data_IF_601459062439
#
_entry.id   IF_601459062439
#
_cell.length_a   1.000
_cell.length_b   1.000
_cell.length_c   1.000
_cell.angle_alpha   90.00
_cell.angle_beta   90.00
_cell.angle_gamma   90.00
#
_symmetry.space_group_name_H-M   'P 1'
#
loop_
_entity.id
_entity.type
_entity.pdbx_description
1 polymer ?
#
# COMPACT_ATOMS: atom_id res chain seq x y z
N UNK A 1 -54.94 -31.82 25.76
CA UNK A 1 -54.96 -30.47 26.42
C UNK A 1 -54.99 -29.13 25.29
N UNK A 2 -55.54 -28.01 25.02
CA UNK A 2 -55.23 -26.66 24.66
C UNK A 2 -53.80 -26.05 24.88
N UNK A 3 -52.96 -25.42 24.67
CA UNK A 3 -53.52 -24.21 23.48
C UNK A 3 -52.67 -24.05 22.24
N UNK A 4 -52.88 -23.93 21.12
CA UNK A 4 -52.96 -22.23 20.48
C UNK A 4 -51.96 -21.24 20.70
N UNK A 5 -51.89 -20.78 19.76
CA UNK A 5 -51.81 -20.32 18.45
C UNK A 5 -50.77 -19.32 17.56
N UNK A 6 -49.97 -19.19 16.48
CA UNK A 6 -49.70 -18.50 15.30
C UNK A 6 -50.55 -17.12 15.32
N UNK A 7 -50.22 -15.95 14.30
CA UNK A 7 -49.08 -15.21 14.11
C UNK A 7 -49.60 -13.65 13.68
N UNK A 8 -49.53 -12.80 13.14
CA UNK A 8 -48.09 -12.89 12.17
C UNK A 8 -47.73 -11.27 12.44
N UNK A 9 -46.53 -10.64 11.19
CA UNK A 9 -46.35 -9.61 10.03
C UNK A 9 -46.22 -8.07 10.06
N UNK A 10 -45.44 -7.59 9.96
CA UNK A 10 -45.20 -6.33 8.44
C UNK A 10 -45.16 -5.13 8.76
N UNK A 11 -44.20 -4.18 8.34
CA UNK A 11 -43.93 -2.95 7.50
C UNK A 11 -44.20 -2.04 8.62
N UNK A 12 -43.45 -1.15 9.09
CA UNK A 12 -43.12 -0.10 8.17
C UNK A 12 -41.70 0.97 8.41
N UNK A 13 -41.25 1.68 7.63
CA UNK A 13 -40.51 2.97 7.64
C UNK A 13 -40.78 3.86 8.64
N UNK A 14 -39.63 4.59 9.16
CA UNK A 14 -39.18 5.81 9.73
C UNK A 14 -37.72 5.92 9.33
N UNK A 15 -36.92 7.02 8.91
CA UNK A 15 -36.24 7.85 9.54
C UNK A 15 -36.60 8.80 10.57
N UNK A 16 -35.04 9.45 11.49
CA UNK A 16 -35.12 10.92 11.84
C UNK A 16 -33.39 10.56 12.69
N UNK A 17 -32.75 11.23 11.83
CA UNK A 17 -31.31 11.91 12.46
C UNK A 17 -31.92 12.48 14.45
N UNK A 18 -31.31 12.69 14.92
CA UNK A 18 -31.20 13.70 16.35
C UNK A 18 -30.39 13.16 17.61
N UNK A 19 -29.74 13.71 17.83
CA UNK A 19 -28.41 13.62 18.50
C UNK A 19 -29.22 14.07 20.31
N UNK A 20 -29.07 13.50 21.45
CA UNK A 20 -28.41 13.86 22.93
C UNK A 20 -27.82 13.12 23.72
N UNK A 21 -26.97 13.39 23.99
CA UNK A 21 -26.82 14.27 25.29
C UNK A 21 -26.89 13.43 26.50
N UNK A 22 -25.79 12.70 27.47
CA UNK A 22 -25.81 11.96 28.38
C UNK A 22 -24.70 12.27 29.28
N UNK A 23 -25.62 13.39 29.99
CA UNK A 23 -24.60 13.50 31.36
C UNK A 23 -24.24 12.56 32.60
N UNK A 24 -23.03 12.19 33.13
CA UNK A 24 -23.08 11.47 34.23
C UNK A 24 -21.54 12.68 34.83
N UNK A 25 -21.51 13.42 35.80
CA UNK A 25 -20.97 13.77 37.11
C UNK A 25 -19.56 13.54 37.08
N UNK A 26 -18.87 14.51 37.01
CA UNK A 26 -17.74 15.31 37.82
C UNK A 26 -17.10 14.57 38.29
N UNK A 27 -15.85 14.35 38.01
CA UNK A 27 -14.67 14.31 39.05
C UNK A 27 -13.43 15.49 38.76
N UNK A 28 -12.99 16.19 39.93
CA UNK A 28 -12.44 17.76 39.81
C UNK A 28 -11.14 17.04 39.96
N UNK A 29 -9.99 17.81 39.59
CA UNK A 29 -8.44 17.57 39.69
C UNK A 29 -8.13 19.11 38.52
N UNK A 30 -6.97 19.50 38.56
CA UNK A 30 -7.20 20.54 38.17
C UNK A 30 -5.84 20.66 37.04
N UNK A 31 -5.20 21.46 36.39
CA UNK A 31 -4.64 21.61 35.21
C UNK A 31 -3.52 22.55 35.62
N UNK A 32 -2.02 22.42 35.97
CA UNK A 32 -0.72 22.80 36.30
C UNK A 32 -1.00 24.23 35.17
N UNK A 33 -0.43 25.35 35.70
CA UNK A 33 0.41 26.51 34.92
C UNK A 33 1.61 26.86 35.10
N UNK A 34 2.46 27.18 34.55
CA UNK A 34 4.22 26.95 34.69
C UNK A 34 4.48 28.40 35.90
N UNK A 35 5.10 27.59 36.81
CA UNK A 35 5.56 28.21 37.83
C UNK A 35 6.93 29.22 37.64
N UNK A 36 7.02 30.02 38.02
CA UNK A 36 8.21 31.53 37.82
C UNK A 36 9.24 31.76 38.96
N UNK A 37 10.95 31.10 39.26
CA UNK A 37 11.25 30.83 40.20
C UNK A 37 11.50 32.37 40.75
N UNK A 38 12.18 32.80 42.14
CA UNK A 38 12.08 33.83 42.29
C UNK A 38 13.48 34.55 42.80
N UNK A 39 13.56 36.11 43.13
CA UNK A 39 14.50 37.04 43.44
C UNK A 39 15.51 36.56 44.02
N UNK A 40 16.78 37.51 43.96
CA UNK A 40 17.66 37.73 45.04
C UNK A 40 18.77 38.97 43.86
N UNK A 41 18.87 40.34 44.69
CA UNK A 41 18.98 40.74 46.23
C UNK A 41 18.82 42.40 46.06
N UNK A 42 18.05 43.08 46.39
CA UNK A 42 18.75 45.09 47.00
C UNK A 42 19.47 44.68 47.85
N UNK A 43 20.61 45.98 47.98
CA UNK A 43 20.94 46.71 48.81
C UNK A 43 21.36 47.97 48.33
N UNK A 44 20.99 48.93 49.32
CA UNK A 44 21.08 50.41 49.44
C UNK A 44 22.50 50.68 49.23
N UNK A 45 22.99 52.64 49.00
CA UNK A 45 22.17 53.32 49.19
C UNK A 45 22.59 54.39 48.64
N UNK A 46 22.01 55.51 48.64
CA UNK A 46 22.45 57.03 48.22
C UNK A 46 22.69 57.99 47.27
N UNK A 47 22.11 59.09 46.37
CA UNK A 47 22.65 60.01 45.80
C UNK A 47 23.37 60.10 44.65
N UNK A 48 22.94 60.55 43.68
CA UNK A 48 22.94 62.30 43.43
C UNK A 48 22.59 62.14 42.07
N UNK A 49 21.60 63.46 41.65
CA UNK A 49 21.52 63.66 39.99
C UNK A 49 22.85 63.74 39.33
N UNK A 50 23.22 63.45 38.60
CA UNK A 50 23.34 63.49 37.29
C UNK A 50 22.98 62.77 36.00
N UNK A 51 22.20 63.92 35.47
CA UNK A 51 22.11 63.85 33.71
C UNK A 51 23.13 63.81 33.16
N UNK A 52 23.81 62.80 33.35
CA UNK A 52 24.93 62.59 32.07
C UNK A 52 24.54 61.98 30.72
N UNK A 53 23.94 63.02 29.99
CA UNK A 53 23.70 62.78 28.52
C UNK A 53 25.22 62.66 28.20
N UNK A 54 25.76 61.41 28.62
CA UNK A 54 26.58 61.31 27.48
C UNK A 54 27.16 61.90 25.95
N UNK A 55 27.63 62.60 26.12
CA UNK A 55 28.46 62.87 24.53
C UNK A 55 29.33 61.92 24.06
N UNK A 56 27.97 60.93 23.37
CA UNK A 56 28.48 59.63 22.47
C UNK A 56 29.81 60.13 21.10
N UNK A 57 30.77 59.85 21.85
CA UNK A 57 32.17 60.05 21.16
C UNK A 57 31.64 60.19 19.35
N UNK A 58 31.45 61.14 18.57
CA UNK A 58 30.77 61.44 17.13
C UNK A 58 32.02 60.15 16.48
N UNK A 59 30.84 59.39 16.22
CA UNK A 59 31.05 57.63 15.64
C UNK A 59 31.05 58.56 14.29
N UNK A 60 32.33 58.00 13.77
CA UNK A 60 32.27 57.64 12.14
C UNK A 60 31.68 57.42 12.11
N UNK A 61 30.95 57.62 10.56
CA UNK A 61 30.51 56.98 9.94
C UNK A 61 30.85 55.05 9.17
N UNK A 62 32.03 55.03 9.47
CA UNK A 62 32.45 53.43 9.43
C UNK A 62 32.11 53.16 10.46
N UNK A 63 32.05 53.47 11.90
CA UNK A 63 31.55 52.62 12.69
C UNK A 63 29.98 52.31 12.70
N UNK A 64 28.97 52.91 11.97
CA UNK A 64 27.92 52.94 11.70
C UNK A 64 27.62 51.85 10.63
N UNK A 65 28.81 51.96 9.37
CA UNK A 65 28.93 50.62 8.44
C UNK A 65 29.07 49.12 9.24
N UNK A 66 30.37 49.32 9.97
CA UNK A 66 30.82 48.38 11.17
C UNK A 66 29.63 47.83 11.59
N UNK A 67 29.13 48.91 12.27
CA UNK A 67 27.81 47.70 13.24
C UNK A 67 26.78 47.51 12.33
N UNK A 68 26.44 47.94 11.25
CA UNK A 68 25.29 47.14 10.30
C UNK A 68 25.41 46.00 9.58
N UNK A 69 27.17 45.77 9.19
CA UNK A 69 27.59 45.24 8.83
C UNK A 69 27.86 43.91 9.89
N UNK A 70 27.89 44.12 11.10
CA UNK A 70 27.57 42.93 12.17
C UNK A 70 26.66 42.45 12.02
N UNK A 71 25.40 43.32 11.97
CA UNK A 71 23.94 42.83 12.39
C UNK A 71 23.80 41.96 10.89
N UNK A 72 24.01 42.39 9.93
CA UNK A 72 23.84 41.96 8.68
C UNK A 72 24.61 40.68 8.46
N UNK A 73 25.83 40.82 8.34
CA UNK A 73 26.62 39.50 8.41
C UNK A 73 25.65 38.38 9.62
N UNK A 74 25.23 38.56 10.87
CA UNK A 74 24.75 37.82 12.15
C UNK A 74 23.45 36.88 11.07
N UNK A 75 22.42 38.15 10.42
CA UNK A 75 21.30 37.37 10.00
C UNK A 75 21.52 36.63 8.80
N UNK A 76 22.79 37.20 7.60
CA UNK A 76 22.62 36.41 6.59
C UNK A 76 23.49 34.94 6.93
N UNK A 77 24.61 34.73 7.82
CA UNK A 77 25.32 33.54 8.10
C UNK A 77 24.08 32.79 8.69
N UNK A 78 22.68 32.97 9.77
CA UNK A 78 22.06 32.60 10.15
C UNK A 78 21.21 31.79 8.61
N UNK A 79 20.66 32.62 7.93
CA UNK A 79 20.48 32.15 6.91
C UNK A 79 21.22 31.10 6.07
N UNK A 80 22.00 31.25 5.99
CA UNK A 80 23.00 30.41 4.98
C UNK A 80 23.15 29.22 6.06
N UNK A 81 23.59 28.86 7.21
CA UNK A 81 23.67 27.79 8.37
C UNK A 81 22.34 27.25 8.23
N UNK A 82 21.08 28.11 8.23
CA UNK A 82 20.35 27.39 8.14
C UNK A 82 19.44 26.49 6.41
N UNK A 83 19.70 27.10 5.93
CA UNK A 83 19.82 26.52 4.45
C UNK A 83 20.51 25.07 4.04
N UNK A 84 22.19 25.56 4.62
CA UNK A 84 23.46 24.41 4.23
C UNK A 84 22.49 23.07 5.57
N UNK A 85 22.22 23.34 6.68
CA UNK A 85 21.81 22.23 7.77
C UNK A 85 20.73 21.87 7.23
N UNK A 86 19.40 22.20 6.84
CA UNK A 86 18.40 22.43 5.96
C UNK A 86 18.52 20.99 4.50
N UNK A 87 19.63 21.07 3.87
CA UNK A 87 19.96 20.38 2.59
C UNK A 87 20.71 19.19 2.98
N UNK A 88 21.58 19.34 3.65
CA UNK A 88 21.99 17.93 4.71
C UNK A 88 21.44 17.15 4.82
N UNK A 89 19.86 17.07 5.85
CA UNK A 89 19.22 16.51 6.51
C UNK A 89 17.94 15.95 5.10
N UNK A 90 18.04 16.72 4.24
CA UNK A 90 17.45 16.64 3.59
C UNK A 90 17.91 15.35 2.16
N UNK A 91 19.64 15.57 1.90
CA UNK A 91 20.45 14.34 1.93
C UNK A 91 20.50 13.41 2.36
N UNK A 92 20.34 13.81 3.46
CA UNK A 92 20.43 12.06 4.64
C UNK A 92 18.90 11.76 3.90
N UNK A 93 18.05 12.21 4.08
CA UNK A 93 16.79 11.23 4.37
C UNK A 93 16.96 10.65 2.64
N UNK A 94 17.10 11.57 1.79
CA UNK A 94 17.54 10.96 0.28
C UNK A 94 17.68 9.56 0.60
N UNK A 95 18.96 9.83 0.58
CA UNK A 95 19.91 8.37 1.60
C UNK A 95 18.88 6.99 2.05
N UNK A 96 18.79 7.38 2.83
CA UNK A 96 17.68 6.31 3.75
C UNK A 96 16.40 5.96 3.03
N UNK A 97 15.53 7.02 2.27
CA UNK A 97 14.28 6.47 1.21
C UNK A 97 15.06 5.32 0.07
N UNK A 98 16.27 5.53 -0.73
CA UNK A 98 16.65 4.93 -1.62
C UNK A 98 17.34 3.62 -0.85
N UNK A 99 18.05 3.60 0.21
CA UNK A 99 18.00 2.32 0.79
C UNK A 99 17.03 1.73 0.86
N UNK A 100 15.59 2.30 1.56
CA UNK A 100 14.37 1.24 2.00
C UNK A 100 13.84 0.88 0.83
N UNK A 101 13.91 1.70 -0.42
CA UNK A 101 13.25 1.58 -1.31
C UNK A 101 14.20 0.55 -1.93
N UNK A 102 15.53 0.58 -2.48
CA UNK A 102 15.69 -0.67 -3.13
C UNK A 102 15.17 -2.29 -1.80
N UNK A 103 15.43 -2.25 -0.68
CA UNK A 103 15.14 -3.43 0.08
C UNK A 103 13.90 -3.82 0.18
N UNK A 104 13.05 -3.27 -0.13
CA UNK A 104 11.57 -2.86 -0.45
C UNK A 104 11.35 -3.45 -1.69
N UNK A 105 12.07 -3.16 -2.95
CA UNK A 105 11.76 -3.67 -4.13
C UNK A 105 12.68 -5.18 -4.54
N UNK A 106 13.84 -5.42 -4.04
CA UNK A 106 14.63 -6.45 -3.33
C UNK A 106 13.48 -8.10 -2.76
N UNK A 107 13.05 -7.13 -1.71
CA UNK A 107 11.59 -7.95 -1.52
C UNK A 107 10.50 -8.86 -2.26
N UNK A 108 10.14 -7.44 -2.88
CA UNK A 108 9.22 -7.78 -4.12
C UNK A 108 9.42 -8.80 -5.51
N UNK A 109 10.59 -8.12 -6.47
CA UNK A 109 10.93 -9.24 -6.91
C UNK A 109 11.49 -10.89 -6.91
N UNK A 110 12.03 -11.01 -5.44
CA UNK A 110 11.84 -12.59 -4.18
C UNK A 110 10.52 -12.89 -4.57
N UNK A 111 9.17 -12.20 -4.09
CA UNK A 111 8.21 -12.77 -3.54
C UNK A 111 7.38 -12.93 -5.62
N UNK A 112 7.33 -11.76 -6.43
CA UNK A 112 6.80 -11.98 -7.92
C UNK A 112 7.16 -13.56 -8.42
N UNK A 113 8.91 -13.34 -8.58
CA UNK A 113 9.47 -14.72 -8.88
C UNK A 113 9.05 -16.53 -8.40
N UNK A 114 8.71 -16.57 -7.48
CA UNK A 114 7.77 -17.48 -6.85
C UNK A 114 6.55 -17.59 -7.26
N UNK A 115 5.69 -16.17 -7.18
CA UNK A 115 4.17 -16.23 -7.47
C UNK A 115 4.05 -16.62 -9.67
N UNK A 116 4.92 -15.95 -9.86
CA UNK A 116 5.01 -15.76 -11.08
C UNK A 116 5.32 -17.84 -11.34
N UNK A 117 5.61 -18.78 -10.98
CA UNK A 117 6.36 -20.10 -10.82
C UNK A 117 4.68 -20.59 -10.30
N UNK A 118 3.97 -20.18 -9.89
CA UNK A 118 2.61 -20.97 -9.33
C UNK A 118 1.49 -20.52 -10.12
N UNK A 119 1.45 -19.17 -10.89
CA UNK A 119 0.58 -18.70 -11.89
C UNK A 119 0.90 -19.53 -12.95
N UNK A 120 2.10 -20.03 -13.70
CA UNK A 120 2.33 -20.62 -14.66
C UNK A 120 2.17 -21.97 -14.64
N UNK A 121 1.83 -22.38 -13.17
CA UNK A 121 1.57 -23.92 -12.95
C UNK A 121 0.33 -24.06 -12.58
N UNK A 122 -0.88 -23.15 -12.47
CA UNK A 122 -1.97 -22.71 -12.62
C UNK A 122 -2.66 -22.74 -13.89
N UNK A 123 -1.83 -22.26 -14.58
CA UNK A 123 -2.40 -21.52 -16.09
C UNK A 123 -1.96 -23.40 -17.01
N UNK A 124 -0.96 -23.83 -16.98
CA UNK A 124 -0.88 -25.26 -17.45
C UNK A 124 -1.96 -26.25 -16.79
N UNK A 125 -1.98 -26.11 -15.58
CA UNK A 125 -3.23 -27.62 -14.88
C UNK A 125 -4.82 -26.87 -15.61
N UNK A 126 -5.33 -25.41 -15.99
CA UNK A 126 -5.94 -25.25 -16.77
C UNK A 126 -6.27 -25.77 -18.13
N UNK A 127 -5.30 -25.29 -18.71
CA UNK A 127 -5.10 -25.86 -20.22
C UNK A 127 -5.20 -27.44 -20.20
N UNK A 128 -4.99 -28.05 -19.35
CA UNK A 128 -4.97 -29.55 -19.14
C UNK A 128 -6.82 -29.95 -19.04
N UNK A 129 -7.48 -28.92 -18.31
CA UNK A 129 -8.82 -29.18 -17.68
C UNK A 129 -9.41 -28.72 -18.81
N UNK A 130 -9.34 -27.96 -19.85
CA UNK A 130 -9.88 -27.14 -20.74
C UNK A 130 -9.75 -28.49 -21.80
N UNK A 131 -8.78 -28.94 -22.19
CA UNK A 131 -8.51 -30.23 -23.26
C UNK A 131 -9.38 -31.19 -22.96
N UNK A 132 -9.63 -31.66 -20.86
CA UNK A 132 -10.58 -32.76 -20.50
C UNK A 132 -11.70 -32.68 -20.84
N UNK A 133 -12.02 -30.83 -20.87
CA UNK A 133 -13.92 -30.70 -20.57
C UNK A 133 -14.21 -30.75 -22.45
N UNK A 134 -13.02 -30.58 -22.94
CA UNK A 134 -13.47 -30.64 -24.65
C UNK A 134 -13.78 -31.95 -25.38
N UNK A 135 -13.41 -33.32 -24.60
CA UNK A 135 -13.38 -34.61 -24.65
C UNK A 135 -14.72 -35.28 -24.55
N UNK A 136 -15.20 -36.22 -25.78
CA UNK A 136 -16.22 -37.02 -25.05
C UNK A 136 -16.52 -37.78 -24.32
N UNK A 137 -15.07 -38.20 -23.79
CA UNK A 137 -15.27 -39.09 -22.54
C UNK A 137 -15.37 -38.96 -21.05
N UNK A 138 -15.10 -36.93 -21.30
CA UNK A 138 -15.90 -36.31 -19.90
C UNK A 138 -17.28 -36.83 -19.37
N UNK A 139 -18.08 -36.89 -20.43
CA UNK A 139 -19.33 -37.43 -20.56
C UNK A 139 -20.05 -38.79 -19.62
N UNK A 140 -18.48 -39.73 -19.60
CA UNK A 140 -18.48 -41.11 -18.74
C UNK A 140 -17.61 -40.60 -17.87
N UNK A 141 -16.49 -40.10 -17.76
CA UNK A 141 -15.40 -39.85 -16.51
C UNK A 141 -15.29 -38.32 -16.52
N UNK A 142 -15.45 -37.89 -15.40
CA UNK A 142 -14.93 -37.00 -15.02
C UNK A 142 -13.95 -36.40 -13.39
N UNK A 143 -13.67 -37.32 -13.68
CA UNK A 143 -12.86 -37.68 -11.75
C UNK A 143 -11.18 -36.83 -12.16
N UNK A 144 -11.01 -36.77 -13.19
CA UNK A 144 -9.42 -36.42 -13.81
C UNK A 144 -9.92 -34.81 -13.76
N UNK A 145 -11.01 -34.23 -14.98
CA UNK A 145 -11.22 -33.30 -14.53
C UNK A 145 -11.34 -31.92 -13.74
N UNK A 146 -11.93 -33.10 -12.42
CA UNK A 146 -12.41 -32.29 -11.24
C UNK A 146 -11.24 -32.37 -10.32
N UNK A 147 -10.31 -33.38 -10.58
CA UNK A 147 -9.33 -33.08 -9.93
C UNK A 147 -7.64 -32.19 -10.61
N UNK A 148 -7.83 -31.99 -11.44
CA UNK A 148 -7.11 -30.74 -11.96
C UNK A 148 -7.61 -29.64 -11.48
N UNK A 149 -8.91 -29.25 -11.83
CA UNK A 149 -9.56 -27.98 -11.99
C UNK A 149 -9.43 -28.12 -10.28
N UNK A 150 -9.68 -28.69 -8.95
CA UNK A 150 -9.19 -28.64 -7.69
C UNK A 150 -8.24 -27.89 -7.58
N UNK A 151 -6.92 -28.45 -8.11
CA UNK A 151 -6.16 -28.30 -7.92
C UNK A 151 -5.47 -26.53 -8.69
N UNK A 152 -6.36 -26.18 -9.27
CA UNK A 152 -6.23 -24.84 -10.15
C UNK A 152 -7.35 -23.87 -9.54
N UNK A 153 -7.51 -23.69 -8.59
CA UNK A 153 -8.71 -23.00 -8.32
C UNK A 153 -7.95 -21.74 -7.59
N UNK A 154 -6.80 -22.03 -6.80
CA UNK A 154 -5.86 -21.08 -6.52
C UNK A 154 -5.73 -19.58 -7.16
N UNK A 155 -5.69 -18.90 -6.55
CA UNK A 155 -5.14 -17.33 -7.22
C UNK A 155 -4.30 -16.84 -6.21
N UNK A 156 -3.07 -17.42 -5.82
CA UNK A 156 -1.97 -16.83 -4.91
C UNK A 156 -1.69 -15.22 -5.53
N UNK A 157 -1.84 -14.51 -4.79
CA UNK A 157 -2.03 -12.57 -4.88
C UNK A 157 -0.49 -12.16 -4.43
N UNK A 158 0.17 -11.36 -5.68
CA UNK A 158 1.13 -10.77 -5.44
C UNK A 158 0.83 -9.44 -4.13
N UNK A 159 1.87 -9.01 -3.28
CA UNK A 159 1.46 -7.89 -2.60
C UNK A 159 2.90 -7.02 -2.38
N UNK A 160 2.77 -6.22 -2.98
CA UNK A 160 4.25 -5.08 -2.71
C UNK A 160 4.71 -4.23 -1.55
N UNK A 161 6.17 -4.53 -1.10
CA UNK A 161 6.34 -3.84 -0.29
C UNK A 161 6.02 -2.16 0.00
N UNK A 162 4.70 -1.70 -0.45
CA UNK A 162 4.82 -0.23 -1.16
C UNK A 162 5.38 0.85 -0.30
N UNK A 163 5.63 0.22 0.97
CA UNK A 163 5.97 1.39 2.06
C UNK A 163 6.42 2.79 1.86
N UNK A 164 7.77 2.48 1.73
CA UNK A 164 8.64 4.01 0.95
C UNK A 164 8.32 4.02 0.13
N UNK A 165 7.68 4.17 -1.38
CA UNK A 165 6.93 4.44 -2.36
C UNK A 165 5.38 5.42 -1.46
N UNK A 166 4.86 4.67 -1.02
CA UNK A 166 3.51 5.31 -0.04
C UNK A 166 3.90 6.60 1.24
N UNK A 167 5.16 6.53 1.32
CA UNK A 167 5.46 7.34 2.27
C UNK A 167 6.45 8.70 1.16
N UNK A 168 6.88 8.76 0.14
CA UNK A 168 7.37 9.68 -0.61
C UNK A 168 6.44 10.42 -0.93
N UNK A 169 5.44 9.24 -1.32
CA UNK A 169 4.27 10.25 -2.50
C UNK A 169 3.13 10.89 -1.90
N UNK A 170 2.99 10.32 -0.51
CA UNK A 170 1.91 11.08 0.70
C UNK A 170 2.29 12.33 1.67
N UNK A 171 3.81 12.09 1.94
CA UNK A 171 4.26 13.49 2.46
C UNK A 171 4.95 14.64 1.48
N UNK A 172 5.03 13.68 -0.42
CA UNK A 172 5.25 15.30 -0.88
C UNK A 172 6.81 14.99 -1.06
N UNK A 173 7.49 14.25 -0.46
CA UNK A 173 9.04 13.89 -0.10
C UNK A 173 9.81 13.31 -1.37
N UNK A 174 9.02 12.98 -2.85
CA UNK A 174 9.79 12.94 -4.00
C UNK A 174 10.35 13.71 -3.95
N UNK A 175 10.20 15.00 -3.69
CA UNK A 175 11.25 16.22 -4.17
C UNK A 175 12.49 16.20 -3.95
N UNK A 176 12.25 15.63 -2.25
CA UNK A 176 13.65 15.06 -1.76
C UNK A 176 15.08 14.22 -2.98
N UNK A 177 14.27 13.78 -3.46
CA UNK A 177 14.85 12.98 -4.47
C UNK A 177 15.65 13.93 -5.97
N UNK A 178 16.88 13.89 -5.44
CA UNK A 178 17.94 15.02 -6.84
C UNK A 178 17.91 14.30 -7.68
N UNK A 179 18.50 13.00 -8.00
CA UNK A 179 18.21 12.59 -9.50
C UNK A 179 16.75 12.33 -9.87
N UNK A 180 16.40 13.27 -10.97
CA UNK A 180 15.05 12.98 -11.67
C UNK A 180 14.84 11.95 -12.31
N UNK A 181 15.87 11.35 -12.81
CA UNK A 181 15.57 10.23 -13.66
C UNK A 181 15.47 9.22 -12.51
N UNK A 182 15.87 8.91 -11.40
CA UNK A 182 15.51 8.06 -10.56
C UNK A 182 14.20 8.12 -10.29
N UNK A 183 14.07 9.60 -9.86
CA UNK A 183 12.23 9.84 -9.14
C UNK A 183 11.07 9.86 -10.12
N UNK A 184 11.73 9.77 -11.63
CA UNK A 184 10.40 9.25 -13.21
C UNK A 184 10.66 8.07 -13.04
N UNK A 185 11.40 6.89 -12.63
CA UNK A 185 11.13 5.67 -12.84
C UNK A 185 10.57 4.65 -11.61
N UNK A 186 11.10 5.58 -10.67
CA UNK A 186 10.22 4.99 -9.09
C UNK A 186 8.85 5.01 -10.03
N UNK A 187 8.25 6.54 -10.32
CA UNK A 187 6.91 6.41 -10.08
C UNK A 187 6.47 5.82 -11.47
N UNK A 188 7.32 5.16 -12.57
CA UNK A 188 7.00 4.23 -13.48
C UNK A 188 6.54 3.38 -13.09
N UNK A 189 7.16 2.71 -11.76
CA UNK A 189 7.47 1.83 -11.20
C UNK A 189 6.06 1.37 -10.30
N UNK A 190 5.91 2.38 -9.98
CA UNK A 190 4.40 2.47 -9.02
C UNK A 190 3.36 2.37 -10.38
N UNK A 191 3.54 2.99 -11.09
CA UNK A 191 2.52 2.78 -12.26
C UNK A 191 2.21 1.57 -13.18
N UNK A 192 3.27 0.44 -13.36
CA UNK A 192 3.17 -0.83 -13.40
C UNK A 192 2.89 -1.31 -12.12
N UNK A 193 2.53 -1.17 -10.73
CA UNK A 193 2.25 -2.05 -9.91
C UNK A 193 0.82 -2.04 -9.70
N UNK A 194 0.56 -0.80 -10.33
CA UNK A 194 -1.16 0.16 -10.21
C UNK A 194 -1.81 -0.87 -11.19
N UNK A 195 -1.07 -0.84 -12.40
CA UNK A 195 -1.81 -1.76 -13.84
C UNK A 195 -1.22 -3.19 -13.61
N UNK A 196 -1.04 -3.81 -12.52
CA UNK A 196 -0.53 -5.45 -11.95
C UNK A 196 -2.17 -5.70 -11.30
N UNK A 197 -1.79 -4.77 -10.21
CA UNK A 197 -3.26 -4.35 -9.04
C UNK A 197 -4.62 -4.69 -9.48
N UNK A 198 -4.79 -3.87 -10.69
CA UNK A 198 -6.32 -3.40 -11.47
C UNK A 198 -6.40 -5.31 -12.37
N UNK A 199 -5.93 -5.98 -12.80
CA UNK A 199 -5.74 -6.76 -13.39
C UNK A 199 -5.86 -8.55 -12.31
N UNK A 200 -5.10 -7.82 -11.13
CA UNK A 200 -4.98 -9.10 -9.83
C UNK A 200 -6.67 -8.83 -9.63
N UNK A 201 -6.92 -8.00 -9.06
CA UNK A 201 -8.57 -7.23 -8.42
C UNK A 201 -9.41 -8.32 -9.57
N UNK A 202 -9.31 -7.70 -10.51
CA UNK A 202 -10.35 -8.30 -12.01
C UNK A 202 -10.40 -10.30 -11.81
N UNK A 203 -9.15 -10.63 -11.72
CA UNK A 203 -8.97 -12.06 -11.52
C UNK A 203 -9.88 -12.78 -10.00
N UNK A 204 -9.42 -11.77 -9.23
CA UNK A 204 -9.85 -12.28 -7.75
C UNK A 204 -11.41 -12.32 -7.77
N UNK A 205 -11.93 -10.98 -8.29
CA UNK A 205 -13.49 -11.08 -8.18
C UNK A 205 -14.28 -11.99 -9.16
N UNK A 206 -13.89 -12.62 -10.26
CA UNK A 206 -14.29 -13.09 -11.29
C UNK A 206 -13.84 -14.76 -10.78
N UNK A 207 -13.02 -14.98 -10.17
CA UNK A 207 -13.03 -16.54 -9.15
C UNK A 207 -14.18 -16.51 -8.43
N UNK A 208 -14.59 -15.46 -7.64
CA UNK A 208 -15.90 -15.31 -6.74
C UNK A 208 -16.95 -15.45 -7.05
N UNK A 209 -17.47 -15.82 -8.92
CA UNK A 209 -18.34 -15.44 -9.59
C UNK A 209 -18.37 -16.70 -10.17
N UNK A 210 -17.53 -18.29 -10.08
CA UNK A 210 -17.30 -19.26 -11.00
C UNK A 210 -17.92 -20.37 -10.37
N UNK A 211 -19.28 -20.25 -9.93
CA UNK A 211 -20.31 -21.04 -9.29
C UNK A 211 -20.78 -22.76 -10.80
N UNK A 212 -20.49 -22.30 -11.59
CA UNK A 212 -19.68 -23.31 -12.85
C UNK A 212 -19.32 -24.83 -11.94
N UNK A 213 -18.24 -24.23 -11.42
CA UNK A 213 -17.63 -25.62 -10.95
C UNK A 213 -18.36 -26.43 -10.44
N UNK A 214 -19.36 -25.94 -8.86
CA UNK A 214 -19.98 -26.75 -8.62
C UNK A 214 -21.21 -27.72 -9.06
N UNK A 215 -21.72 -26.81 -9.81
CA UNK A 215 -22.86 -27.47 -10.97
C UNK A 215 -22.31 -27.94 -11.51
N UNK A 216 -21.24 -28.70 -12.02
CA UNK A 216 -20.44 -29.18 -13.52
C UNK A 216 -20.35 -30.77 -13.02
N UNK A 217 -19.61 -30.99 -11.56
CA UNK A 217 -19.45 -32.16 -10.94
C UNK A 217 -19.84 -32.88 -9.49
N UNK A 218 -20.13 -33.84 -9.51
CA UNK A 218 -20.93 -34.97 -8.53
C UNK A 218 -19.68 -34.71 -7.55
N UNK A 219 -19.61 -34.16 -6.54
CA UNK A 219 -18.52 -33.86 -5.42
C UNK A 219 -18.75 -34.86 -4.16
N UNK A 220 -19.89 -35.78 -3.95
CA UNK A 220 -20.31 -36.75 -3.14
C UNK A 220 -20.01 -38.03 -3.85
N UNK A 221 -20.06 -37.98 -4.57
CA UNK A 221 -19.56 -39.36 -5.59
C UNK A 221 -17.34 -39.20 -5.22
N UNK A 222 -17.18 -38.59 -5.95
CA UNK A 222 -15.97 -37.94 -6.53
C UNK A 222 -15.14 -38.15 -5.23
N UNK A 223 -15.72 -37.45 -4.03
CA UNK A 223 -15.05 -37.89 -2.55
C UNK A 223 -14.80 -39.14 -2.25
N UNK A 224 -16.00 -39.81 -2.71
CA UNK A 224 -15.89 -41.38 -2.30
C UNK A 224 -15.69 -42.25 -2.69
N UNK A 225 -14.86 -42.30 -3.88
CA UNK A 225 -14.51 -43.26 -5.03
C UNK A 225 -13.51 -42.81 -5.82
N UNK A 226 -12.20 -42.41 -5.82
CA UNK A 226 -11.70 -41.87 -6.18
C UNK A 226 -11.35 -43.02 -8.12
N UNK A 227 -11.22 -44.27 -7.25
CA UNK A 227 -11.49 -44.99 -8.88
C UNK A 227 -12.07 -45.00 -9.20
N UNK A 228 -13.36 -44.86 -9.01
CA UNK A 228 -14.92 -45.53 -10.17
C UNK A 228 -14.90 -43.98 -10.95
N UNK A 229 -14.98 -44.00 -12.35
CA UNK A 229 -15.68 -43.20 -13.11
C UNK A 229 -17.47 -42.60 -12.69
N UNK A 230 -17.06 -41.28 -12.47
CA UNK A 230 -18.43 -40.65 -11.94
C UNK A 230 -18.36 -39.61 -13.08
N UNK A 231 -19.64 -39.29 -14.20
CA UNK A 231 -19.76 -38.66 -15.07
C UNK A 231 -20.04 -37.32 -14.73
N UNK A 232 -20.19 -36.77 -15.65
CA UNK A 232 -21.14 -35.24 -15.34
C UNK A 232 -22.52 -35.07 -14.62
N UNK A 233 -22.84 -34.25 -13.89
CA UNK A 233 -24.17 -34.22 -13.40
C UNK A 233 -24.98 -34.28 -14.53
N UNK A 234 -26.27 -34.44 -14.24
CA UNK A 234 -27.31 -33.39 -15.47
C UNK A 234 -27.10 -32.31 -15.65
N UNK A 235 -27.19 -31.36 -14.97
CA UNK A 235 -26.63 -29.76 -15.05
C UNK A 235 -25.51 -29.62 -15.74
N UNK A 236 -24.53 -30.44 -15.35
CA UNK A 236 -23.02 -30.04 -15.56
C UNK A 236 -22.87 -30.46 -17.29
N UNK A 237 -23.61 -31.41 -18.15
CA UNK A 237 -23.89 -31.85 -19.06
C UNK A 237 -24.97 -31.39 -19.71
N UNK A 238 -25.63 -30.24 -19.61
CA UNK A 238 -26.09 -28.98 -19.95
C UNK A 238 -25.60 -27.91 -19.88
N UNK A 239 -24.78 -27.44 -18.77
CA UNK A 239 -23.86 -26.56 -18.82
C UNK A 239 -22.65 -26.19 -19.43
N UNK A 240 -22.18 -27.58 -19.88
CA UNK A 240 -20.61 -27.74 -19.82
C UNK A 240 -19.81 -26.44 -21.12
N UNK A 241 -20.55 -26.18 -22.09
CA UNK A 241 -19.86 -25.25 -22.84
C UNK A 241 -19.58 -23.82 -22.18
N UNK A 242 -20.85 -23.50 -20.98
CA UNK A 242 -20.72 -22.25 -19.96
C UNK A 242 -19.36 -22.44 -19.03
N UNK A 243 -19.59 -23.75 -18.83
CA UNK A 243 -18.34 -24.12 -17.76
C UNK A 243 -17.18 -23.66 -18.60
N UNK A 244 -16.49 -24.43 -19.85
CA UNK A 244 -15.81 -24.45 -20.37
C UNK A 244 -15.38 -22.54 -21.17
N UNK A 245 -16.35 -22.15 -21.70
CA UNK A 245 -16.40 -20.81 -21.47
C UNK A 245 -15.69 -19.96 -20.86
N UNK A 246 -16.60 -19.90 -19.29
CA UNK A 246 -16.06 -18.96 -18.48
C UNK A 246 -14.40 -19.48 -17.63
N UNK A 247 -14.62 -20.98 -18.14
CA UNK A 247 -12.58 -21.52 -17.40
C UNK A 247 -11.72 -20.51 -18.48
N UNK A 248 -11.78 -20.78 -20.37
CA UNK A 248 -10.88 -20.43 -20.83
C UNK A 248 -11.36 -18.80 -20.92
N UNK A 249 -12.41 -17.93 -20.27
CA UNK A 249 -11.95 -16.92 -20.53
C UNK A 249 -10.77 -15.93 -19.27
N UNK A 250 -11.42 -16.87 -18.28
CA UNK A 250 -10.43 -16.50 -16.74
C UNK A 250 -9.07 -17.04 -17.07
N UNK A 251 -8.92 -18.16 -17.49
CA UNK A 251 -7.63 -18.62 -17.97
C UNK A 251 -6.69 -17.28 -19.02
N UNK A 252 -7.53 -16.75 -20.10
CA UNK A 252 -7.13 -15.66 -21.11
C UNK A 252 -6.47 -14.21 -20.00
N UNK A 253 -7.60 -14.04 -19.07
CA UNK A 253 -7.29 -13.06 -18.11
C UNK A 253 -6.09 -13.52 -17.18
N UNK A 254 -5.82 -14.40 -16.35
CA UNK A 254 -4.62 -15.48 -16.15
C UNK A 254 -3.27 -15.57 -16.63
N UNK A 255 -3.10 -15.44 -18.14
CA UNK A 255 -2.26 -14.98 -18.96
C UNK A 255 -1.98 -13.57 -18.72
N UNK A 256 -2.88 -12.44 -18.89
CA UNK A 256 -2.86 -11.25 -18.52
C UNK A 256 -1.77 -11.18 -17.92
N UNK A 257 -2.35 -11.59 -15.92
CA UNK A 257 -1.72 -11.25 -14.60
C UNK A 257 -0.66 -11.83 -15.07
N UNK A 258 0.11 -13.04 -15.09
CA UNK A 258 1.31 -13.36 -15.53
C UNK A 258 2.05 -12.34 -16.30
N UNK A 259 1.97 -12.13 -17.29
CA UNK A 259 2.26 -10.85 -18.03
C UNK A 259 2.59 -9.54 -17.48
N UNK A 260 1.42 -9.39 -16.49
CA UNK A 260 1.73 -8.12 -15.89
C UNK A 260 2.55 -8.08 -14.65
N UNK A 261 2.25 -9.38 -14.22
CA UNK A 261 3.55 -9.47 -12.71
C UNK A 261 4.84 -9.75 -13.17
N UNK A 262 5.09 -10.31 -14.74
CA UNK A 262 6.91 -10.34 -15.55
C UNK A 262 7.29 -9.11 -15.56
N UNK A 263 6.39 -7.85 -15.67
CA UNK A 263 6.65 -6.99 -16.23
C UNK A 263 7.38 -6.16 -14.92
N UNK A 264 6.47 -6.38 -13.68
CA UNK A 264 6.64 -5.57 -12.33
C UNK A 264 8.01 -6.45 -12.38
N UNK A 265 8.50 -7.65 -12.00
CA UNK A 265 9.49 -8.37 -11.81
C UNK A 265 10.85 -7.80 -12.49
N UNK A 266 10.47 -7.56 -13.91
CA UNK A 266 11.76 -7.08 -14.91
C UNK A 266 12.02 -5.58 -14.67
N UNK A 267 10.82 -4.94 -14.27
CA UNK A 267 10.94 -3.40 -14.04
C UNK A 267 11.42 -3.33 -12.73
N UNK A 268 11.15 -3.75 -11.47
CA UNK A 268 11.85 -3.74 -10.06
C UNK A 268 13.38 -4.42 -10.12
N UNK A 269 13.66 -5.45 -10.88
CA UNK A 269 15.06 -5.67 -11.06
C UNK A 269 15.93 -4.37 -12.20
N UNK A 270 15.50 -3.91 -13.01
CA UNK A 270 16.11 -2.98 -13.85
C UNK A 270 15.91 -1.57 -13.18
N UNK A 271 15.25 -1.16 -11.76
CA UNK A 271 14.99 0.09 -11.32
C UNK A 271 16.14 -0.51 -9.87
N UNK A 272 16.44 -1.34 -9.39
CA UNK A 272 17.39 -1.62 -8.54
C UNK A 272 18.58 -1.55 -8.87
N UNK A 273 18.97 -1.97 -9.92
CA UNK A 273 20.39 -1.67 -11.05
C UNK A 273 20.77 -0.60 -11.18
N UNK A 274 19.09 0.31 -11.62
CA UNK A 274 19.80 1.56 -11.93
C UNK A 274 19.75 2.57 -10.64
N UNK A 275 18.98 2.29 -9.64
CA UNK A 275 19.09 3.08 -8.33
C UNK A 275 20.85 2.52 -7.56
N UNK A 276 21.64 1.55 -7.99
CA UNK A 276 22.83 1.28 -7.60
C UNK A 276 23.46 1.69 -8.12
N UNK A 277 24.42 1.95 -9.21
CA UNK A 277 24.82 2.76 -10.52
C UNK A 277 24.76 4.36 -9.78
N UNK A 278 23.24 4.98 -9.88
CA UNK A 278 23.05 6.24 -9.95
C UNK A 278 23.67 6.88 -8.09
N UNK A 279 23.16 5.86 -7.12
CA UNK A 279 23.82 6.18 -5.91
C UNK A 279 24.74 5.68 -5.24
N UNK A 280 25.57 4.78 -6.58
CA UNK A 280 27.02 4.17 -5.74
C UNK A 280 26.82 3.17 -4.83
N UNK A 281 25.76 2.06 -4.86
CA UNK A 281 25.34 1.16 -3.39
C UNK A 281 25.33 0.09 -3.94
N UNK A 282 25.41 -0.69 -3.24
CA UNK A 282 26.05 -2.15 -3.33
C UNK A 282 25.10 -3.50 -3.17
#
# INVERSE_FOLDING_TARGET
>A
MAKKADPPDDKNLKSSTGSESGKTEDANIPVPEPDNPPAKTETQALLSHHSSRQRAPKKRAWNYLFEFLMLFLAVFCGFIAENWRERLSEHQREEEYIHSLVEDIKSDTLQSGKILTQLRRINAGIDSVLTLLSSPEIMENSNEAYRLWSKSLGLEVFVSNDRTIQQLKNSGELRLIRNKAVSDRIMEYDQTLRKYYVQSNLMYSALSEMTNYSELFDFIRLDKNENIPVPLTEQGKRSLNRAYANLQLWNKGLVGLISWLKIVDEEGKSLIAFIQEEYHLE
#
